data_IF_505426211546
#
_entry.id   IF_505426211546
#
_cell.length_a   1.000
_cell.length_b   1.000
_cell.length_c   1.000
_cell.angle_alpha   90.00
_cell.angle_beta   90.00
_cell.angle_gamma   90.00
#
_symmetry.space_group_name_H-M   'P 1'
#
loop_
_entity.id
_entity.type
_entity.pdbx_description
1 polymer ?
#
# COMPACT_ATOMS: atom_id res chain seq x y z
N UNK A 1 -1.89 -12.91 23.47
CA UNK A 1 -2.09 -12.27 22.44
C UNK A 1 -0.07 -11.78 21.77
N UNK A 2 0.35 -12.25 20.83
CA UNK A 2 1.70 -11.89 20.43
C UNK A 2 2.08 -11.27 19.37
N UNK A 3 2.74 -10.17 19.18
CA UNK A 3 3.52 -9.42 17.52
C UNK A 3 4.41 -10.63 16.94
N UNK A 4 4.32 -10.95 15.64
CA UNK A 4 5.06 -11.85 15.30
C UNK A 4 5.98 -10.87 14.27
N UNK A 5 7.59 -11.71 14.72
CA UNK A 5 8.46 -11.00 13.65
C UNK A 5 8.70 -11.26 11.80
N UNK A 6 8.80 -10.44 10.97
CA UNK A 6 8.62 -10.75 9.64
C UNK A 6 9.17 -11.90 9.13
N UNK A 7 10.48 -12.64 9.72
CA UNK A 7 11.06 -13.74 10.07
C UNK A 7 10.40 -15.09 9.89
N UNK A 8 8.79 -14.89 10.66
CA UNK A 8 8.12 -15.98 11.20
C UNK A 8 6.74 -15.81 9.88
N UNK A 9 6.53 -13.97 9.97
CA UNK A 9 5.30 -14.03 9.10
C UNK A 9 5.44 -12.64 8.51
N UNK A 10 5.70 -12.82 7.05
CA UNK A 10 5.56 -11.23 6.46
C UNK A 10 4.81 -10.95 6.04
N UNK A 11 4.48 -9.85 5.97
CA UNK A 11 2.85 -8.74 6.03
C UNK A 11 3.06 -9.17 4.62
N UNK A 12 1.28 -9.12 4.77
CA UNK A 12 0.79 -8.61 3.25
C UNK A 12 1.30 -7.54 2.60
N UNK A 13 0.98 -7.27 1.79
CA UNK A 13 1.65 -6.11 0.91
C UNK A 13 0.71 -5.01 0.82
N UNK A 14 1.17 -3.87 1.13
CA UNK A 14 0.56 -2.60 2.01
C UNK A 14 0.04 -2.96 3.19
N UNK A 15 0.09 -3.74 3.71
CA UNK A 15 -0.13 -3.85 5.27
C UNK A 15 -0.09 -2.81 6.41
N UNK A 16 -1.17 -2.25 6.90
CA UNK A 16 -0.95 -1.29 8.01
C UNK A 16 -0.99 0.20 7.15
N UNK A 17 -0.86 0.12 5.92
CA UNK A 17 -0.93 1.82 5.07
C UNK A 17 -2.48 1.74 4.40
N UNK A 18 -2.76 3.22 4.65
CA UNK A 18 -4.44 3.87 3.96
C UNK A 18 -4.17 4.37 2.82
N UNK A 19 -4.67 3.95 1.81
CA UNK A 19 -4.89 4.78 0.78
C UNK A 19 -6.44 5.88 0.34
N UNK A 20 -5.96 6.63 0.17
CA UNK A 20 -7.02 7.94 -0.57
C UNK A 20 -7.64 7.93 -2.06
N UNK A 21 -8.67 7.24 -2.44
CA UNK A 21 -8.69 7.65 -4.21
C UNK A 21 -9.30 8.64 -3.80
N UNK A 22 -9.12 9.47 -5.05
CA UNK A 22 -9.81 10.46 -5.99
C UNK A 22 -9.82 10.64 -7.23
N UNK A 23 -10.27 11.51 -7.79
CA UNK A 23 -10.79 11.82 -9.22
C UNK A 23 -9.67 12.42 -9.35
N UNK A 24 -8.91 11.83 -10.90
CA UNK A 24 -7.88 12.12 -11.30
C UNK A 24 -7.57 13.38 -11.83
N UNK A 25 -9.15 14.18 -12.20
CA UNK A 25 -9.24 15.34 -12.71
C UNK A 25 -9.76 16.74 -11.75
N UNK A 26 -10.08 16.09 -10.34
CA UNK A 26 -10.34 17.11 -9.44
C UNK A 26 -9.13 17.56 -8.40
N UNK A 27 -8.41 19.07 -8.90
CA UNK A 27 -7.44 19.33 -8.77
C UNK A 27 -7.96 19.63 -7.04
N UNK A 28 -9.39 20.21 -6.43
CA UNK A 28 -8.87 20.95 -5.46
C UNK A 28 -9.58 19.54 -4.68
N UNK A 29 -9.95 18.17 -4.68
CA UNK A 29 -9.44 17.44 -3.89
C UNK A 29 -8.31 16.81 -3.67
N UNK A 30 -7.31 16.87 -4.55
CA UNK A 30 -5.81 16.45 -4.70
C UNK A 30 -5.46 17.18 -4.04
N UNK A 31 -5.11 18.58 -3.74
CA UNK A 31 -4.49 19.42 -3.21
C UNK A 31 -5.02 19.71 -1.65
N UNK A 32 -6.23 18.96 -1.57
CA UNK A 32 -6.42 18.71 0.07
C UNK A 32 -6.53 17.81 0.72
N UNK A 33 -5.86 16.57 -0.04
CA UNK A 33 -5.75 15.30 0.18
C UNK A 33 -4.11 15.44 0.53
N UNK A 34 -3.47 15.86 -0.35
CA UNK A 34 -2.00 16.04 -0.13
C UNK A 34 -1.45 16.07 1.29
N UNK A 35 -2.18 17.05 2.24
CA UNK A 35 -1.03 17.15 3.38
C UNK A 35 -1.37 15.95 4.46
N UNK A 36 -2.15 14.63 4.09
CA UNK A 36 -2.42 13.90 4.87
C UNK A 36 -1.31 12.20 3.82
N UNK A 37 -0.64 12.60 2.62
CA UNK A 37 0.42 11.59 2.14
C UNK A 37 1.95 11.73 2.52
N UNK A 38 1.93 10.62 2.98
CA UNK A 38 3.15 10.33 3.65
C UNK A 38 4.26 9.68 2.39
N UNK A 39 4.99 10.57 1.67
CA UNK A 39 5.94 10.02 0.37
C UNK A 39 6.57 8.57 0.51
N UNK A 40 7.22 7.94 2.08
CA UNK A 40 8.13 7.55 2.09
C UNK A 40 7.24 5.99 1.86
N UNK A 41 5.76 6.16 2.75
CA UNK A 41 4.77 4.83 3.07
C UNK A 41 4.45 4.69 1.05
N UNK A 42 4.38 5.92 0.57
CA UNK A 42 3.67 5.79 -0.65
C UNK A 42 4.89 4.93 -1.47
N UNK A 43 5.96 5.02 -1.33
CA UNK A 43 7.40 4.54 -2.11
C UNK A 43 7.46 3.21 -1.73
N UNK A 44 6.85 2.90 -0.94
CA UNK A 44 7.19 1.55 -0.06
C UNK A 44 5.72 0.71 -0.61
N UNK A 45 4.78 1.21 -0.19
CA UNK A 45 3.33 0.65 -0.82
C UNK A 45 3.84 0.39 -2.45
N UNK A 46 4.24 1.41 -3.28
CA UNK A 46 4.13 1.23 -4.53
C UNK A 46 5.31 0.20 -4.92
N UNK A 47 6.44 0.31 -4.41
CA UNK A 47 7.07 -1.15 -4.58
C UNK A 47 6.23 -2.45 -5.01
N UNK A 48 5.70 -2.79 -3.15
CA UNK A 48 4.81 -3.92 -2.97
C UNK A 48 3.70 -4.35 -3.86
N UNK A 49 3.17 -3.43 -4.40
CA UNK A 49 2.17 -3.35 -5.24
C UNK A 49 3.04 -4.11 -6.66
N UNK A 50 4.12 -2.92 -7.29
CA UNK A 50 4.76 -3.09 -8.28
C UNK A 50 5.30 -4.84 -8.43
N UNK A 51 5.44 -5.28 -6.72
CA UNK A 51 5.63 -6.60 -7.22
C UNK A 51 4.86 -7.99 -7.27
N UNK A 52 3.30 -7.38 -6.93
CA UNK A 52 1.93 -7.98 -7.23
C UNK A 52 1.77 -8.09 -8.27
N UNK A 53 1.47 -6.98 -8.87
CA UNK A 53 1.16 -7.03 -10.52
C UNK A 53 2.07 -7.53 -11.00
N UNK A 54 3.22 -7.63 -10.93
CA UNK A 54 4.02 -9.07 -11.86
C UNK A 54 4.37 -10.08 -11.87
N UNK A 55 3.77 -10.85 -10.42
CA UNK A 55 3.18 -11.88 -10.22
C UNK A 55 1.81 -12.13 -10.67
N UNK A 56 1.15 -11.39 -11.03
CA UNK A 56 -0.57 -11.29 -10.92
C UNK A 56 -1.47 -11.71 -10.06
N UNK A 57 -0.63 -11.27 -9.01
CA UNK A 57 -1.29 -11.95 -7.07
C UNK A 57 -2.47 -10.68 -6.94
N UNK A 58 -3.28 -11.62 -6.70
CA UNK A 58 -4.42 -10.64 -6.20
C UNK A 58 -4.52 -11.40 -4.48
N UNK A 59 -5.92 -10.32 -3.47
CA UNK A 59 -5.92 -10.81 -2.49
C UNK A 59 -6.09 -12.43 -1.84
N UNK A 60 -6.27 -13.15 -2.66
CA UNK A 60 -6.04 -14.50 -1.85
C UNK A 60 -4.87 -15.23 -2.87
N UNK A 61 -4.10 -14.84 -3.33
CA UNK A 61 -2.70 -14.98 -3.71
C UNK A 61 -1.69 -15.26 -2.20
N UNK A 62 -1.19 -16.42 -2.02
CA UNK A 62 -0.28 -16.70 -0.76
C UNK A 62 0.94 -15.52 -0.83
N UNK A 63 0.65 -14.71 -0.82
CA UNK A 63 2.43 -14.33 -1.17
C UNK A 63 2.22 -12.78 -0.08
N UNK A 64 3.66 -12.61 0.39
CA UNK A 64 3.87 -11.84 1.71
C UNK A 64 5.60 -10.91 0.95
#
# INVERSE_FOLDING_TARGET
TELLDEGVMLPAAAQGALAVQVREDDAAILALVAGIDNPASRAEVTAERSCLRRLEAGCQSPVG
#
